data_IF_589896911831
#
_entry.id   IF_589896911831
#
_cell.length_a   1.000
_cell.length_b   1.000
_cell.length_c   1.000
_cell.angle_alpha   90.00
_cell.angle_beta   90.00
_cell.angle_gamma   90.00
#
_symmetry.space_group_name_H-M   'P 1'
#
loop_
_entity.id
_entity.type
_entity.pdbx_description
1 polymer ?
#
# COMPACT_ATOMS: atom_id res chain seq x y z
N UNK A 1 0.82 14.02 -4.39
CA UNK A 1 0.59 13.47 -3.33
C UNK A 1 -0.78 14.49 -2.85
N UNK A 2 -2.15 13.86 -2.73
CA UNK A 2 -3.04 14.29 -2.41
C UNK A 2 -3.35 14.57 -0.91
N UNK A 3 -3.45 15.76 -0.35
CA UNK A 3 -2.93 15.80 1.04
C UNK A 3 -4.51 16.57 1.39
N UNK A 4 -5.23 16.04 2.29
CA UNK A 4 -6.40 16.36 2.61
C UNK A 4 -6.07 16.60 4.59
N UNK A 5 -6.02 17.65 4.70
CA UNK A 5 -6.43 18.36 6.45
C UNK A 5 -7.55 17.83 6.80
N UNK A 6 -8.20 17.22 8.38
CA UNK A 6 -9.28 17.54 9.19
C UNK A 6 -9.05 17.68 10.26
N UNK A 7 -9.45 18.11 11.01
CA UNK A 7 -8.95 18.50 12.67
C UNK A 7 -9.42 17.66 13.45
N UNK A 8 -9.18 17.38 14.92
CA UNK A 8 -8.96 16.39 16.15
C UNK A 8 -10.39 15.85 16.50
N UNK A 9 -10.23 14.70 17.44
CA UNK A 9 -11.40 14.16 18.08
C UNK A 9 -12.52 13.45 17.94
N UNK A 10 -12.38 11.95 17.27
CA UNK A 10 -12.34 10.75 18.52
C UNK A 10 -11.86 9.40 17.79
N UNK A 11 -11.30 8.68 18.96
CA UNK A 11 -10.27 7.69 18.89
C UNK A 11 -11.48 6.41 18.42
N UNK A 12 -10.27 5.17 17.68
CA UNK A 12 -10.94 3.86 17.10
C UNK A 12 -11.69 4.10 15.73
N UNK A 13 -10.20 3.98 14.94
CA UNK A 13 -10.96 3.48 13.30
C UNK A 13 -11.25 4.60 12.53
N UNK A 14 -10.57 5.63 12.25
CA UNK A 14 -11.00 7.20 11.03
C UNK A 14 -10.03 6.41 10.16
N UNK A 15 -10.52 6.03 9.13
CA UNK A 15 -10.09 5.49 7.51
C UNK A 15 -9.17 6.79 6.96
N UNK A 16 -8.21 6.48 7.50
CA UNK A 16 -7.06 7.64 6.99
C UNK A 16 -6.75 7.08 6.22
N UNK A 17 -7.02 8.24 4.91
CA UNK A 17 -6.59 7.82 3.53
C UNK A 17 -4.87 7.50 3.47
N UNK A 18 -4.26 8.24 4.41
CA UNK A 18 -2.70 7.20 4.61
C UNK A 18 -2.74 5.79 4.80
N UNK A 19 -3.69 5.43 4.66
CA UNK A 19 -3.45 4.03 5.10
C UNK A 19 -3.69 3.30 4.02
N UNK A 20 -3.67 3.46 3.11
CA UNK A 20 -4.05 2.93 1.36
C UNK A 20 -3.55 3.84 0.40
N UNK A 21 -2.32 2.81 -0.58
CA UNK A 21 -0.96 3.34 -1.00
C UNK A 21 -1.62 2.61 -2.81
N UNK A 22 -1.95 3.59 -3.88
CA UNK A 22 -2.73 3.01 -5.11
C UNK A 22 -0.98 2.99 -6.08
N UNK A 23 -0.70 1.43 -6.29
CA UNK A 23 0.60 1.47 -7.23
C UNK A 23 0.68 0.97 -8.20
N UNK A 24 1.36 1.56 -9.33
CA UNK A 24 0.95 0.56 -10.45
C UNK A 24 1.52 -0.61 -10.34
N UNK A 25 0.64 -1.87 -11.15
CA UNK A 25 0.82 -3.07 -11.23
C UNK A 25 2.36 -3.43 -12.09
N UNK A 26 2.94 -2.97 -11.86
CA UNK A 26 4.46 -2.68 -12.33
C UNK A 26 5.27 -2.65 -10.81
N UNK A 27 4.99 -1.96 -10.36
CA UNK A 27 5.39 -2.20 -8.48
C UNK A 27 4.81 -3.04 -7.93
N UNK A 28 3.91 -4.29 -8.09
CA UNK A 28 3.85 -5.38 -7.37
C UNK A 28 4.12 -6.24 -8.47
N UNK A 29 4.65 -6.10 -9.65
CA UNK A 29 5.61 -7.02 -10.16
C UNK A 29 7.21 -7.19 -9.72
N UNK A 30 7.61 -5.74 -9.69
CA UNK A 30 9.07 -5.91 -9.10
C UNK A 30 9.39 -6.59 -7.64
N UNK A 31 8.08 -6.32 -7.10
CA UNK A 31 7.96 -6.92 -5.70
C UNK A 31 7.79 -8.16 -5.58
N UNK A 32 6.61 -9.02 -6.17
CA UNK A 32 7.03 -10.70 -6.76
C UNK A 32 8.45 -11.09 -7.60
N UNK A 33 8.77 -10.40 -8.23
CA UNK A 33 10.25 -10.77 -8.92
C UNK A 33 11.42 -11.22 -8.29
N UNK A 34 11.37 -11.05 -7.08
CA UNK A 34 12.39 -10.88 -6.12
C UNK A 34 12.07 -11.24 -4.71
N UNK A 35 12.33 -12.27 -4.35
CA UNK A 35 11.71 -12.83 -2.50
C UNK A 35 12.38 -11.75 -1.53
N UNK A 36 13.58 -11.24 -1.81
CA UNK A 36 14.38 -10.42 -0.26
C UNK A 36 13.59 -9.22 -0.27
N UNK A 37 12.72 -9.16 -1.25
CA UNK A 37 11.69 -7.69 -1.19
C UNK A 37 10.69 -8.02 -0.65
N UNK A 38 10.21 -9.16 -0.91
CA UNK A 38 8.72 -9.78 -0.10
C UNK A 38 9.13 -9.66 1.36
N UNK A 39 10.31 -10.76 1.69
CA UNK A 39 10.78 -11.05 3.29
C UNK A 39 11.28 -9.64 3.86
N UNK A 40 11.31 -8.12 3.25
CA UNK A 40 11.79 -7.18 4.00
C UNK A 40 10.29 -6.50 4.01
N UNK A 41 9.44 -6.57 3.30
CA UNK A 41 8.07 -6.23 3.69
C UNK A 41 7.27 -6.97 4.43
N UNK A 42 7.78 -8.32 4.92
CA UNK A 42 7.26 -9.09 5.82
C UNK A 42 7.58 -8.73 7.12
N UNK A 43 8.72 -8.75 7.29
CA UNK A 43 10.28 -7.83 8.34
C UNK A 43 9.35 -6.59 9.18
N UNK A 44 9.32 -5.86 8.10
CA UNK A 44 8.81 -4.16 8.38
C UNK A 44 7.12 -4.47 9.04
N UNK A 45 6.62 -5.31 8.18
CA UNK A 45 5.48 -5.42 9.33
C UNK A 45 4.85 -5.72 10.46
N UNK A 46 6.16 -5.98 11.35
CA UNK A 46 6.09 -6.23 12.47
C UNK A 46 6.61 -4.97 13.19
N UNK A 47 7.23 -3.98 12.32
CA UNK A 47 7.71 -2.58 12.79
C UNK A 47 8.82 -2.07 12.16
N UNK A 48 8.74 -0.85 12.48
CA UNK A 48 10.06 -0.47 11.86
C UNK A 48 11.46 -0.21 11.77
N UNK A 49 12.45 -0.74 10.93
CA UNK A 49 14.02 -1.15 10.82
C UNK A 49 14.33 -0.47 9.97
N UNK A 50 15.93 -0.49 11.00
CA UNK A 50 17.19 -0.25 9.78
C UNK A 50 17.85 -0.99 8.93
N UNK A 51 17.89 -0.30 7.67
CA UNK A 51 18.96 -1.06 6.85
C UNK A 51 20.33 -2.14 7.45
N UNK A 52 20.93 -1.71 8.42
CA UNK A 52 21.63 -2.51 9.53
C UNK A 52 21.03 -3.70 10.26
N UNK A 53 19.52 -3.52 10.43
CA UNK A 53 18.77 -4.37 11.00
C UNK A 53 18.12 -5.39 10.29
N UNK A 54 17.75 -5.04 9.10
CA UNK A 54 17.36 -5.60 8.16
C UNK A 54 18.47 -6.51 7.59
N UNK A 55 19.68 -5.86 7.72
CA UNK A 55 20.92 -6.96 7.05
C UNK A 55 20.92 -7.97 7.84
N UNK A 56 21.29 -7.79 8.88
CA UNK A 56 21.49 -8.59 10.03
C UNK A 56 20.80 -9.42 10.27
N UNK A 57 19.47 -9.76 9.77
CA UNK A 57 18.37 -10.89 10.11
C UNK A 57 18.26 -11.06 8.49
N UNK A 58 17.96 -10.77 7.57
CA UNK A 58 19.06 -11.13 6.64
C UNK A 58 20.35 -11.89 6.26
N UNK A 59 20.94 -12.33 6.89
CA UNK A 59 22.16 -12.62 6.62
C UNK A 59 22.66 -11.99 5.12
N UNK A 60 22.57 -10.83 5.14
CA UNK A 60 22.98 -10.66 3.93
C UNK A 60 23.47 -8.95 3.80
N UNK A 61 24.75 -8.39 3.07
CA UNK A 61 25.72 -7.44 3.18
C UNK A 61 24.70 -6.14 3.40
N UNK A 62 25.18 -5.52 4.32
CA UNK A 62 24.34 -4.02 3.87
C UNK A 62 24.00 -3.32 2.81
N UNK A 63 25.07 -2.98 2.25
CA UNK A 63 25.16 -2.55 0.46
C UNK A 63 23.80 -3.16 0.04
N UNK A 64 24.21 -4.17 0.20
CA UNK A 64 23.16 -4.98 -1.04
C UNK A 64 21.54 -5.01 -0.49
N UNK A 65 21.25 -4.88 0.82
CA UNK A 65 20.03 -4.87 1.51
C UNK A 65 19.61 -3.35 1.17
N UNK A 66 20.37 -2.87 1.19
CA UNK A 66 20.29 -0.62 0.86
C UNK A 66 19.60 -0.73 -0.57
N UNK A 67 20.26 -1.83 -1.56
CA UNK A 67 19.84 -1.51 -3.06
C UNK A 67 17.71 -1.81 -3.03
N UNK A 68 17.96 -3.25 -2.25
CA UNK A 68 16.29 -3.11 -2.23
C UNK A 68 15.72 -3.02 -1.11
N UNK A 69 15.57 -2.37 -0.73
CA UNK A 69 15.38 -1.47 0.22
C UNK A 69 14.99 0.15 0.04
N UNK A 70 15.75 0.59 -1.38
CA UNK A 70 15.72 1.54 -2.48
C UNK A 70 14.60 1.61 -3.60
N UNK A 71 14.84 -0.08 -3.88
CA UNK A 71 13.67 -0.30 -4.94
C UNK A 71 12.63 0.11 -4.55
N UNK A 72 12.38 -0.80 -3.45
CA UNK A 72 10.89 -0.85 -2.22
C UNK A 72 10.81 0.79 -2.46
N UNK A 73 11.60 1.65 -1.81
CA UNK A 73 11.15 2.98 -1.79
C UNK A 73 10.64 4.33 -3.25
N UNK A 74 11.31 3.60 -3.82
CA UNK A 74 11.51 4.18 -5.38
C UNK A 74 9.95 3.52 -6.20
N UNK A 75 9.98 2.73 -5.53
CA UNK A 75 8.30 1.33 -6.07
C UNK A 75 7.15 1.77 -5.57
N UNK A 76 7.46 2.61 -4.23
CA UNK A 76 6.49 3.28 -3.37
C UNK A 76 5.79 2.47 -2.22
N UNK A 77 6.57 0.99 -2.31
CA UNK A 77 6.17 0.14 -0.94
C UNK A 77 6.39 0.62 0.25
N UNK A 78 7.85 1.35 0.50
CA UNK A 78 8.32 1.51 1.42
C UNK A 78 8.52 3.21 1.77
N UNK A 79 8.66 3.50 3.31
CA UNK A 79 8.81 4.85 3.40
C UNK A 79 9.84 4.88 4.63
N UNK A 80 10.50 6.48 4.67
CA UNK A 80 11.38 6.49 5.84
C UNK A 80 10.37 7.49 6.70
N UNK A 81 10.59 6.70 7.99
CA UNK A 81 10.34 7.68 9.12
C UNK A 81 10.77 9.07 9.32
N UNK A 82 10.16 9.89 9.18
CA UNK A 82 10.36 11.48 9.85
C UNK A 82 11.28 11.55 11.19
N UNK A 83 11.44 12.57 11.88
CA UNK A 83 12.27 12.40 13.52
C UNK A 83 11.19 12.70 13.98
N UNK A 84 10.07 13.05 13.71
CA UNK A 84 8.99 13.22 14.44
C UNK A 84 7.74 11.99 15.17
N UNK A 85 8.17 11.07 13.99
CA UNK A 85 7.30 9.66 14.06
C UNK A 85 8.09 9.12 14.75
N UNK A 86 10.05 9.20 14.55
CA UNK A 86 11.00 8.25 14.97
C UNK A 86 10.38 8.74 16.64
N UNK A 87 10.28 9.72 17.32
CA UNK A 87 10.08 10.56 18.62
C UNK A 87 8.84 9.93 18.87
N UNK A 88 7.16 9.80 18.64
CA UNK A 88 6.55 9.38 18.91
C UNK A 88 6.12 7.82 18.77
N UNK A 89 7.13 7.05 18.70
CA UNK A 89 7.36 5.53 18.73
C UNK A 89 8.55 5.06 19.64
N UNK A 90 9.09 6.32 19.75
CA UNK A 90 9.64 5.85 21.44
C UNK A 90 11.55 5.38 20.40
N UNK A 91 12.02 5.63 19.55
CA UNK A 91 13.20 5.00 18.98
C UNK A 91 14.18 5.76 19.08
N UNK A 92 15.20 5.10 18.89
CA UNK A 92 16.84 6.10 18.92
C UNK A 92 17.08 6.97 18.03
N UNK A 93 17.68 8.02 18.75
CA UNK A 93 17.86 9.13 18.04
C UNK A 93 19.73 9.20 17.59
N UNK A 94 20.19 8.30 17.48
CA UNK A 94 21.52 8.16 16.65
C UNK A 94 21.53 8.95 15.68
N UNK A 95 22.71 10.11 15.41
CA UNK A 95 22.88 10.42 14.12
C UNK A 95 22.72 9.74 12.77
N UNK A 96 22.43 10.57 11.76
CA UNK A 96 21.84 9.26 10.87
C UNK A 96 21.41 8.42 10.53
N UNK A 97 20.49 7.79 11.78
CA UNK A 97 19.60 6.59 11.91
C UNK A 97 18.48 6.78 10.93
N UNK A 98 18.65 6.06 9.75
CA UNK A 98 16.67 5.88 9.04
C UNK A 98 16.20 4.89 9.34
N UNK A 99 15.07 4.72 9.60
CA UNK A 99 14.12 4.12 10.45
C UNK A 99 13.14 3.51 8.73
N UNK A 100 13.33 2.61 8.35
CA UNK A 100 11.80 2.47 7.29
C UNK A 100 10.59 1.63 8.00
N UNK A 101 9.46 2.28 7.14
CA UNK A 101 8.24 1.57 7.49
C UNK A 101 7.43 1.02 5.89
N UNK A 102 6.56 0.24 5.67
CA UNK A 102 5.25 0.13 5.17
C UNK A 102 5.05 1.52 4.68
N UNK A 103 4.96 2.07 3.72
CA UNK A 103 4.47 3.26 3.47
C UNK A 103 2.96 3.77 3.59
N UNK A 104 1.90 2.22 3.56
CA UNK A 104 0.67 2.13 3.86
C UNK A 104 0.18 0.81 4.27
N UNK A 105 -1.01 0.87 4.53
CA UNK A 105 -1.76 -0.60 5.12
C UNK A 105 -2.36 -1.41 4.18
N UNK A 106 -2.82 -0.90 3.30
CA UNK A 106 -3.22 -1.89 2.25
C UNK A 106 -2.39 -1.15 0.50
N UNK A 107 -2.29 -1.76 -0.36
CA UNK A 107 -1.97 -1.13 -1.36
C UNK A 107 -3.17 -1.84 -2.04
N UNK A 108 -3.28 -1.20 -3.46
CA UNK A 108 -4.37 -0.97 -4.36
C UNK A 108 -3.12 -1.06 -5.49
N UNK A 109 -3.83 -2.71 -6.49
CA UNK A 109 -3.03 -2.38 -7.82
C UNK A 109 -3.51 -1.12 -8.51
N UNK A 110 -2.72 -0.82 -9.72
CA UNK A 110 -3.69 0.36 -11.24
C UNK A 110 -3.11 -0.14 -12.18
N UNK A 111 -3.70 -0.05 -13.65
CA UNK A 111 -3.04 -0.19 -14.42
C UNK A 111 -3.73 1.44 -15.51
N UNK A 112 -3.30 1.72 -16.20
CA UNK A 112 -3.52 2.54 -17.48
C UNK A 112 -4.30 1.75 -18.67
N UNK A 113 -5.04 1.86 -18.87
CA UNK A 113 -5.70 1.81 -20.73
C UNK A 113 -5.13 2.90 -21.24
N UNK A 114 -4.35 3.21 -22.34
CA UNK A 114 -5.03 4.00 -23.07
C UNK A 114 -5.56 4.14 -24.53
N UNK A 115 -6.80 4.72 -24.96
CA UNK A 115 -7.43 4.65 -26.09
C UNK A 115 -7.27 5.69 -27.03
N UNK A 116 -8.08 5.51 -28.35
CA UNK A 116 -8.32 6.61 -28.82
C UNK A 116 -9.31 7.96 -28.22
N UNK A 117 -9.68 7.65 -27.35
CA UNK A 117 -11.09 8.44 -26.91
C UNK A 117 -10.56 8.86 -25.46
N UNK A 118 -9.22 8.64 -24.71
CA UNK A 118 -8.50 9.12 -24.05
C UNK A 118 -7.94 7.89 -22.94
N UNK A 119 -8.14 8.33 -21.53
CA UNK A 119 -7.38 7.47 -20.90
C UNK A 119 -7.92 7.00 -19.74
N UNK A 120 -8.56 5.59 -19.64
CA UNK A 120 -8.69 4.80 -18.55
C UNK A 120 -7.87 4.18 -17.38
N UNK A 121 -8.38 4.85 -15.97
CA UNK A 121 -7.35 4.06 -14.93
C UNK A 121 -7.97 2.82 -14.56
N UNK A 122 -7.67 1.58 -14.35
CA UNK A 122 -8.11 0.40 -13.83
C UNK A 122 -7.72 -0.09 -12.66
N UNK A 123 -8.20 0.08 -11.97
CA UNK A 123 -7.50 -0.59 -10.40
C UNK A 123 -7.95 -2.30 -10.53
N UNK A 124 -7.46 -3.09 -10.54
CA UNK A 124 -8.28 -4.70 -10.70
C UNK A 124 -8.63 -5.07 -9.10
N UNK A 125 -9.09 -6.04 -8.30
CA UNK A 125 -9.31 -6.56 -7.53
C UNK A 125 -8.39 -7.55 -7.06
N UNK A 126 -7.75 -7.88 -8.05
CA UNK A 126 -6.67 -8.98 -7.58
C UNK A 126 -5.33 -8.58 -7.63
N UNK A 127 -5.09 -7.51 -7.69
CA UNK A 127 -3.71 -6.66 -7.15
C UNK A 127 -4.02 -6.26 -5.97
N UNK A 128 -3.69 -6.76 -4.96
CA UNK A 128 -3.53 -5.91 -3.55
C UNK A 128 -2.53 -6.76 -2.89
N UNK A 129 -2.27 -5.73 -1.49
CA UNK A 129 -1.40 -6.09 0.00
C UNK A 129 -2.18 -5.87 0.89
N UNK A 130 -1.21 -6.19 1.94
CA UNK A 130 -1.99 -5.85 3.15
C UNK A 130 -1.06 -5.75 4.34
N UNK A 131 -0.84 -5.09 5.20
CA UNK A 131 -0.02 -5.11 6.65
C UNK A 131 -0.44 -5.22 7.89
N UNK A 132 -0.51 -6.39 8.45
CA UNK A 132 -1.34 -6.64 8.95
C UNK A 132 -0.48 -6.84 10.60
N UNK A 133 -0.97 -5.57 10.96
CA UNK A 133 -0.03 -5.21 12.27
C UNK A 133 -0.03 -6.08 13.50
N UNK A 134 -1.58 -6.38 13.44
CA UNK A 134 -1.55 -7.24 15.01
C UNK A 134 -0.95 -8.74 14.64
N UNK A 135 -1.06 -9.43 13.43
CA UNK A 135 -0.67 -10.61 12.97
C UNK A 135 0.96 -10.89 12.52
N UNK A 136 1.53 -9.46 12.66
CA UNK A 136 2.71 -9.41 11.96
C UNK A 136 2.90 -9.69 10.51
N UNK A 137 2.04 -9.46 9.52
CA UNK A 137 2.06 -10.58 8.56
C UNK A 137 1.73 -9.26 7.81
N UNK A 138 2.78 -9.69 6.66
CA UNK A 138 2.65 -9.18 4.80
C UNK A 138 1.54 -10.37 4.19
N UNK A 139 0.69 -9.25 3.79
CA UNK A 139 -0.46 -10.34 3.15
C UNK A 139 -0.43 -9.96 1.76
N UNK A 140 -0.04 -10.72 0.55
CA UNK A 140 -0.34 -10.24 -1.04
C UNK A 140 -1.25 -10.98 -1.92
N UNK A 141 -2.11 -10.19 -2.45
CA UNK A 141 -3.31 -10.36 -3.11
C UNK A 141 -3.19 -10.43 -4.54
N UNK A 142 -2.07 -11.19 -5.10
CA UNK A 142 -2.36 -11.28 -7.24
C UNK A 142 -2.08 -12.83 -7.81
N UNK A 143 -2.12 -12.66 -8.55
CA UNK A 143 -2.62 -13.69 -9.90
C UNK A 143 -1.75 -14.91 -9.38
N UNK A 144 -0.85 -14.75 -9.65
CA UNK A 144 0.45 -15.55 -9.22
C UNK A 144 0.78 -16.17 -8.30
N UNK A 145 0.70 -15.85 -7.22
CA UNK A 145 0.92 -15.47 -5.87
C UNK A 145 -0.38 -16.40 -4.82
N UNK A 146 -0.53 -17.76 -5.36
CA UNK A 146 -1.64 -18.09 -4.58
C UNK A 146 -1.89 -18.58 -2.90
N UNK A 147 -0.32 -18.39 -1.98
CA UNK A 147 -0.47 -18.64 -0.94
C UNK A 147 -1.53 -17.76 0.05
N UNK A 148 -2.76 -17.46 -0.36
CA UNK A 148 -3.48 -16.62 0.55
C UNK A 148 -4.34 -17.10 1.74
N UNK A 149 -3.46 -17.25 2.75
CA UNK A 149 -4.02 -18.05 3.92
C UNK A 149 -4.47 -16.37 4.70
N UNK A 150 -5.03 -15.74 4.13
CA UNK A 150 -6.06 -14.74 4.92
C UNK A 150 -6.96 -15.57 6.13
N UNK A 151 -7.46 -16.61 5.39
CA UNK A 151 -8.23 -17.47 6.51
C UNK A 151 -7.73 -17.51 7.90
N UNK A 152 -6.55 -17.84 7.79
CA UNK A 152 -5.43 -18.26 8.92
C UNK A 152 -5.08 -16.95 10.08
N UNK A 153 -4.70 -16.23 8.85
CA UNK A 153 -4.04 -14.58 9.42
C UNK A 153 -4.68 -13.75 10.23
N UNK A 154 -6.01 -13.40 9.60
CA UNK A 154 -6.75 -12.56 10.82
C UNK A 154 -7.37 -13.54 12.05
N UNK A 155 -6.88 -12.96 13.06
CA UNK A 155 -7.37 -13.38 14.71
C UNK A 155 -8.96 -13.88 14.54
N UNK A 156 -9.48 -13.70 13.47
CA UNK A 156 -10.92 -13.93 13.45
C UNK A 156 -11.51 -13.52 12.18
N UNK A 157 -11.24 -14.37 10.98
CA UNK A 157 -11.72 -14.52 9.78
C UNK A 157 -13.07 -13.45 9.98
N UNK A 158 -14.29 -14.58 10.33
CA UNK A 158 -15.73 -14.10 10.15
C UNK A 158 -15.72 -12.48 11.18
N UNK A 159 -15.06 -12.19 12.21
CA UNK A 159 -14.88 -10.59 12.87
C UNK A 159 -14.76 -9.55 11.76
N UNK A 160 -13.52 -9.89 10.93
CA UNK A 160 -12.83 -9.45 9.86
C UNK A 160 -14.20 -9.20 8.57
N UNK A 161 -14.68 -10.06 8.30
CA UNK A 161 -15.81 -10.21 7.12
C UNK A 161 -16.64 -9.17 7.50
N UNK A 162 -17.44 -9.42 9.20
CA UNK A 162 -18.45 -8.85 9.24
C UNK A 162 -18.03 -7.39 9.51
N UNK A 163 -16.81 -6.94 10.35
CA UNK A 163 -16.48 -5.32 9.71
C UNK A 163 -16.38 -5.15 8.15
N UNK A 164 -16.01 -5.86 7.40
CA UNK A 164 -16.18 -5.49 5.73
C UNK A 164 -17.19 -5.22 5.59
N UNK A 165 -17.85 -5.67 5.68
CA UNK A 165 -19.78 -6.07 5.33
C UNK A 165 -20.65 -4.58 5.73
N UNK A 166 -19.98 -4.62 7.35
CA UNK A 166 -20.60 -3.66 7.94
C UNK A 166 -20.35 -1.89 7.60
N UNK A 167 -18.95 -1.71 7.17
CA UNK A 167 -18.56 -0.73 6.83
C UNK A 167 -18.62 -0.39 5.09
N UNK A 168 -18.66 -1.58 4.53
CA UNK A 168 -19.62 -1.52 3.08
C UNK A 168 -20.76 -1.28 2.95
N UNK A 169 -21.82 -1.46 3.84
CA UNK A 169 -22.86 -0.66 4.01
C UNK A 169 -23.49 0.81 4.42
N UNK A 170 -22.45 0.98 5.24
CA UNK A 170 -22.17 2.68 5.53
C UNK A 170 -22.15 3.63 4.46
N UNK A 171 -20.70 2.78 3.39
CA UNK A 171 -20.69 3.37 2.06
C UNK A 171 -21.79 2.91 1.20
N UNK A 172 -22.06 2.39 1.40
CA UNK A 172 -23.59 2.08 0.10
C UNK A 172 -22.70 0.84 -1.36
N UNK A 173 -21.81 0.37 -0.22
CA UNK A 173 -20.95 -0.95 -1.14
C UNK A 173 -21.35 -2.41 -0.79
N UNK A 174 -21.86 -2.92 -1.44
CA UNK A 174 -22.69 -4.43 -1.08
C UNK A 174 -21.25 -5.14 -1.40
N UNK A 175 -20.55 -6.07 -0.80
CA UNK A 175 -19.55 -7.01 -0.22
C UNK A 175 -20.13 -8.20 0.09
N UNK A 176 -20.30 -8.95 -1.37
CA UNK A 176 -20.50 -10.52 -1.47
C UNK A 176 -19.51 -11.29 -1.68
N UNK A 177 -18.54 -10.67 -0.45
CA UNK A 177 -17.24 -12.41 -0.80
C UNK A 177 -17.37 -13.01 0.93
N UNK A 178 -16.79 -14.48 0.36
CA UNK A 178 -16.56 -14.95 1.95
C UNK A 178 -14.89 -15.03 2.06
N UNK A 179 -14.33 -14.42 1.57
CA UNK A 179 -13.19 -13.95 2.19
C UNK A 179 -12.93 -12.94 2.40
N UNK A 180 -12.20 -12.42 3.66
CA UNK A 180 -11.69 -11.33 4.59
C UNK A 180 -10.68 -10.58 3.57
N UNK A 181 -10.16 -11.27 3.18
CA UNK A 181 -8.86 -10.64 2.02
C UNK A 181 -9.74 -9.66 0.79
N UNK A 182 -10.06 -10.25 -0.24
CA UNK A 182 -10.92 -10.20 -1.21
C UNK A 182 -12.07 -9.17 -0.73
N UNK A 183 -12.98 -9.42 -0.01
CA UNK A 183 -13.67 -8.61 0.40
C UNK A 183 -13.00 -7.17 0.96
N UNK A 184 -11.97 -6.99 1.63
CA UNK A 184 -11.46 -5.91 1.77
C UNK A 184 -11.09 -5.05 0.71
N UNK A 185 -10.49 -5.73 -0.11
CA UNK A 185 -9.42 -5.11 -1.34
C UNK A 185 -10.90 -4.44 -1.98
N UNK A 186 -12.02 -5.06 -2.10
CA UNK A 186 -12.88 -4.77 -3.23
C UNK A 186 -13.86 -3.68 -2.39
N UNK A 187 -13.99 -3.68 -1.17
CA UNK A 187 -14.59 -2.23 -0.41
C UNK A 187 -13.57 -1.22 -0.52
N UNK A 188 -11.91 -1.53 -0.54
CA UNK A 188 -11.20 -0.21 -0.52
C UNK A 188 -11.46 0.51 -2.08
N UNK A 189 -11.18 -1.01 -2.68
CA UNK A 189 -11.13 -0.21 -4.62
C UNK A 189 -12.10 0.46 -4.72
N UNK A 190 -13.65 0.10 -3.78
CA UNK A 190 -14.78 0.29 -4.57
C UNK A 190 -14.96 2.47 -3.51
N UNK A 191 -14.43 2.21 -2.67
CA UNK A 191 -14.06 3.41 -1.75
C UNK A 191 -13.22 4.82 -2.66
N UNK A 192 -12.65 3.91 -3.26
CA UNK A 192 -11.24 4.66 -4.23
C UNK A 192 -11.94 5.18 -5.10
N UNK A 193 -12.63 4.36 -6.13
CA UNK A 193 -13.42 4.60 -7.15
C UNK A 193 -14.40 5.71 -6.63
N UNK A 194 -14.96 5.96 -5.53
CA UNK A 194 -16.30 6.53 -5.38
C UNK A 194 -15.31 8.23 -5.44
N UNK A 195 -14.26 8.56 -4.41
CA UNK A 195 -13.34 9.40 -4.47
C UNK A 195 -13.10 9.85 -5.65
N UNK A 196 -12.23 9.43 -6.58
CA UNK A 196 -11.58 9.71 -8.23
C UNK A 196 -13.28 10.31 -8.55
N UNK A 197 -13.86 9.60 -8.40
CA UNK A 197 -15.61 9.88 -9.17
C UNK A 197 -15.93 11.00 -8.62
N UNK A 198 -16.17 11.66 -7.74
CA UNK A 198 -16.20 12.83 -7.20
C UNK A 198 -15.29 14.12 -7.56
N UNK A 199 -13.70 13.64 -7.11
CA UNK A 199 -12.89 14.24 -7.55
C UNK A 199 -13.08 14.94 -8.99
N UNK A 200 -13.13 14.01 -9.72
CA UNK A 200 -12.96 14.34 -11.35
C UNK A 200 -14.47 14.84 -11.50
N UNK A 201 -15.25 15.16 -10.94
CA UNK A 201 -16.48 15.83 -11.14
C UNK A 201 -16.19 17.08 -10.84
N UNK A 202 -15.66 17.33 -9.69
CA UNK A 202 -15.21 18.51 -9.31
C UNK A 202 -13.92 19.66 -9.50
N UNK A 203 -13.24 19.05 -10.22
CA UNK A 203 -12.03 19.25 -10.98
C UNK A 203 -11.81 18.62 -12.44
N UNK A 204 -11.53 19.17 -13.32
CA UNK A 204 -10.86 18.57 -14.69
C UNK A 204 -9.34 18.36 -13.78
N UNK A 205 -9.09 16.85 -13.51
CA UNK A 205 -8.17 16.40 -12.99
C UNK A 205 -6.82 16.55 -13.68
N UNK A 206 -5.99 17.90 -13.48
CA UNK A 206 -4.76 17.89 -13.11
C UNK A 206 -4.42 16.78 -12.45
N UNK A 207 -3.52 15.51 -12.61
CA UNK A 207 -2.99 14.90 -12.09
C UNK A 207 -1.42 15.38 -11.64
N UNK A 208 -1.47 16.21 -10.88
CA UNK A 208 -0.07 16.72 -10.59
C UNK A 208 0.68 15.99 -9.48
N UNK A 209 0.88 14.92 -9.81
CA UNK A 209 1.72 13.97 -8.44
C UNK A 209 3.38 14.05 -9.63
N UNK A 210 4.04 14.11 -8.98
CA UNK A 210 5.78 13.80 -9.36
C UNK A 210 5.97 12.54 -9.93
N UNK A 211 5.17 11.56 -8.97
CA UNK A 211 5.84 9.78 -9.15
C UNK A 211 4.37 9.27 -10.34
N UNK A 212 3.17 9.84 -10.62
CA UNK A 212 2.23 9.62 -11.13
C UNK A 212 3.12 10.33 -12.70
N UNK A 213 3.29 11.60 -12.97
CA UNK A 213 4.16 12.18 -13.95
C UNK A 213 5.37 11.10 -14.16
N UNK A 214 5.98 10.65 -13.47
CA UNK A 214 7.31 9.97 -14.04
C UNK A 214 7.09 8.58 -14.85
N UNK A 215 6.10 7.83 -14.14
CA UNK A 215 5.32 7.01 -14.47
C UNK A 215 4.39 6.72 -15.75
N UNK A 216 3.73 7.90 -15.84
CA UNK A 216 2.85 8.10 -16.96
C UNK A 216 3.75 8.16 -18.57
N UNK A 217 5.05 9.02 -18.18
CA UNK A 217 5.82 9.62 -19.35
C UNK A 217 6.66 8.67 -19.44
N UNK A 218 7.14 7.47 -18.73
CA UNK A 218 8.01 6.47 -18.83
C UNK A 218 6.77 5.39 -19.42
N UNK A 219 5.57 5.35 -19.15
CA UNK A 219 4.39 4.40 -19.94
C UNK A 219 3.98 5.45 -21.06
N UNK A 220 4.07 6.01 -21.77
CA UNK A 220 3.31 7.60 -22.36
C UNK A 220 4.30 7.22 -24.24
N UNK A 221 5.53 6.71 -23.59
CA UNK A 221 6.90 6.94 -24.17
C UNK A 221 7.04 8.40 -25.33
N UNK A 222 6.31 9.68 -24.04
CA UNK A 222 6.61 10.68 -24.31
C UNK A 222 8.31 10.71 -24.07
N UNK A 223 9.46 11.13 -24.82
CA UNK A 223 10.62 11.32 -24.44
C UNK A 223 10.62 12.60 -24.21
N UNK A 224 11.27 13.30 -23.02
CA UNK A 224 11.99 14.94 -23.09
C UNK A 224 11.73 15.08 -24.42
#
# INVERSE_FOLDING_TARGET
MIRINVIDKLNVFRINVKSVAVLPIESFDALLGNSIRINIMDMLSRGPMTVTSLAQELGMLKGVVHRHVKALEDFGWVRQLNNDEVKTVGLSREANRIYYVPSAMVYLGFKLEANEHGMKIIIPANYGAFVDVRGRKFILLTPTFSNHECRNSCPSHEACLDWIKRIGKQYHISVDYDDAGRALMYLYTQLILKEFRINMINNAIMLDSPRLNSIFMKHANLAL
#
